data_IF_527282802490
#
_entry.id   IF_527282802490
#
_cell.length_a   1.000
_cell.length_b   1.000
_cell.length_c   1.000
_cell.angle_alpha   90.00
_cell.angle_beta   90.00
_cell.angle_gamma   90.00
#
_symmetry.space_group_name_H-M   'P 1'
#
loop_
_entity.id
_entity.type
_entity.pdbx_description
1 polymer ?
#
# COMPACT_ATOMS: atom_id res chain seq x y z
N UNK A 1 103.48 5.43 25.82
CA UNK A 1 102.70 4.67 26.32
C UNK A 1 101.55 5.44 26.20
N UNK A 2 100.17 5.36 25.56
CA UNK A 2 99.17 6.44 25.32
C UNK A 2 97.99 5.19 25.35
N UNK A 3 97.50 4.91 26.24
CA UNK A 3 96.21 4.16 27.03
C UNK A 3 94.78 4.73 25.76
N UNK A 4 94.45 4.56 24.71
CA UNK A 4 93.35 5.62 24.06
C UNK A 4 92.17 4.62 24.60
N UNK A 5 91.39 5.60 25.46
CA UNK A 5 89.77 4.83 25.87
C UNK A 5 88.68 4.89 24.32
N UNK A 6 88.15 3.87 24.37
CA UNK A 6 87.07 3.54 23.36
C UNK A 6 86.24 4.54 23.90
N UNK A 7 85.10 5.08 23.43
CA UNK A 7 83.69 5.48 23.80
C UNK A 7 82.89 4.69 22.87
N UNK A 8 81.63 4.00 24.02
CA UNK A 8 81.01 3.63 23.09
C UNK A 8 78.94 4.30 23.45
N UNK A 9 79.00 5.10 21.93
CA UNK A 9 77.92 5.60 21.60
C UNK A 9 76.61 5.00 22.15
N UNK A 10 75.90 5.66 23.19
CA UNK A 10 74.18 5.08 23.92
C UNK A 10 73.34 5.71 23.14
N UNK A 11 72.94 4.79 22.58
CA UNK A 11 71.46 4.45 21.13
C UNK A 11 70.37 5.17 22.24
N UNK A 12 69.35 6.30 21.63
CA UNK A 12 68.48 6.82 22.24
C UNK A 12 67.01 5.34 22.50
N UNK A 13 66.84 4.69 23.12
CA UNK A 13 65.15 4.55 23.08
C UNK A 13 64.62 4.89 22.74
N UNK A 14 63.69 4.57 21.26
CA UNK A 14 62.29 5.22 20.73
C UNK A 14 61.35 4.80 21.53
N UNK A 15 60.88 5.50 22.12
CA UNK A 15 59.11 5.15 23.19
C UNK A 15 57.79 5.30 21.79
N UNK A 16 57.40 4.23 21.62
CA UNK A 16 56.22 3.89 20.75
C UNK A 16 55.48 4.36 21.36
N UNK A 17 54.61 5.03 21.23
CA UNK A 17 53.15 5.77 21.47
C UNK A 17 52.08 5.03 21.00
N UNK A 18 51.85 3.65 20.93
CA UNK A 18 50.38 3.54 20.63
C UNK A 18 49.00 4.09 20.80
N UNK A 19 48.84 4.83 20.02
CA UNK A 19 47.49 5.45 19.98
C UNK A 19 46.25 4.65 19.68
N UNK A 20 45.64 4.46 20.78
CA UNK A 20 44.48 3.14 20.48
C UNK A 20 43.48 4.26 20.38
N UNK A 21 43.24 4.56 19.12
CA UNK A 21 41.91 4.91 18.63
C UNK A 21 40.79 4.09 18.92
N UNK A 22 39.77 4.83 19.43
CA UNK A 22 38.58 3.75 19.96
C UNK A 22 37.19 4.50 19.06
N UNK A 23 37.59 3.55 17.92
CA UNK A 23 35.99 3.03 16.60
C UNK A 23 34.75 3.36 18.01
N UNK A 24 34.13 4.34 18.24
CA UNK A 24 32.37 3.84 18.89
C UNK A 24 32.20 3.96 17.78
N UNK A 25 31.72 2.54 17.41
CA UNK A 25 30.44 2.75 16.67
C UNK A 25 29.01 2.91 16.80
N UNK A 26 28.67 4.12 16.34
CA UNK A 26 27.44 4.48 16.61
C UNK A 26 26.14 2.90 15.77
N UNK A 27 25.92 2.16 16.59
CA UNK A 27 24.98 1.32 16.19
C UNK A 27 23.89 1.70 16.31
N UNK A 28 23.52 2.47 15.15
CA UNK A 28 22.06 2.70 14.56
C UNK A 28 21.26 1.73 15.47
N UNK A 29 19.81 2.12 16.24
CA UNK A 29 19.41 1.00 16.71
C UNK A 29 18.36 0.61 15.47
N UNK A 30 19.01 -1.10 15.61
CA UNK A 30 17.81 -1.97 14.76
C UNK A 30 16.32 -1.93 15.00
N UNK A 31 15.72 -1.42 14.22
CA UNK A 31 14.43 -1.82 14.47
C UNK A 31 14.39 -3.25 14.59
N UNK A 32 13.99 -3.66 15.83
CA UNK A 32 13.28 -4.86 16.01
C UNK A 32 14.17 -5.90 16.61
N UNK A 33 14.80 -6.28 17.79
CA UNK A 33 14.66 -7.52 18.35
C UNK A 33 13.65 -8.10 19.43
N UNK A 34 12.41 -6.93 19.40
CA UNK A 34 11.45 -6.95 20.50
C UNK A 34 10.09 -6.45 19.27
N UNK A 35 9.15 -7.44 19.76
CA UNK A 35 7.86 -6.95 19.08
C UNK A 35 6.83 -5.94 19.24
N UNK A 36 6.57 -5.29 18.66
CA UNK A 36 5.61 -4.32 18.65
C UNK A 36 4.37 -4.39 19.42
N UNK A 37 4.42 -3.73 20.47
CA UNK A 37 3.41 -4.13 21.62
C UNK A 37 2.30 -2.99 21.40
N UNK A 38 2.31 -1.81 21.12
CA UNK A 38 1.61 -0.33 20.90
C UNK A 38 1.31 -0.27 19.63
N UNK A 39 0.80 -0.97 18.36
CA UNK A 39 0.86 -0.06 17.31
C UNK A 39 -0.46 1.12 16.82
N UNK A 40 -0.07 1.68 16.18
CA UNK A 40 -0.92 2.36 15.83
C UNK A 40 -0.93 2.58 14.06
N UNK A 41 -1.80 3.02 13.74
CA UNK A 41 -2.22 2.64 11.99
C UNK A 41 -2.41 3.61 11.41
N UNK A 42 -1.83 4.42 10.27
CA UNK A 42 -2.45 5.35 9.35
C UNK A 42 -2.86 5.49 8.02
N UNK A 43 -3.07 3.69 8.00
CA UNK A 43 -4.32 3.55 6.67
C UNK A 43 -5.05 2.86 7.35
N UNK A 44 -6.34 2.70 6.97
CA UNK A 44 -7.59 1.72 6.93
C UNK A 44 -7.04 0.15 6.49
N UNK A 45 -6.59 -0.43 5.85
CA UNK A 45 -6.06 -1.06 5.06
C UNK A 45 -4.48 -1.68 6.46
N UNK A 46 -4.17 -1.27 6.93
CA UNK A 46 -2.97 -1.25 8.06
C UNK A 46 -3.81 -1.96 9.32
N UNK A 47 -5.06 -1.40 9.30
CA UNK A 47 -5.42 -1.90 10.65
C UNK A 47 -5.92 -3.52 10.27
N UNK A 48 -6.32 -3.53 9.24
CA UNK A 48 -7.14 -4.78 8.29
C UNK A 48 -6.02 -5.57 8.48
N UNK A 49 -4.61 -5.22 7.84
CA UNK A 49 -3.76 -6.59 7.68
C UNK A 49 -3.08 -6.67 9.51
N UNK A 50 -2.74 -5.57 10.09
CA UNK A 50 -2.85 -6.13 11.87
C UNK A 50 -3.93 -7.27 11.90
N UNK A 51 -4.39 -7.17 11.86
CA UNK A 51 -5.71 -7.93 12.36
C UNK A 51 -5.61 -9.39 11.27
N UNK A 52 -5.53 -9.29 10.14
CA UNK A 52 -5.34 -10.45 9.44
C UNK A 52 -4.13 -11.39 10.02
N UNK A 53 -2.81 -10.70 10.44
CA UNK A 53 -2.08 -11.23 11.10
C UNK A 53 -2.15 -11.67 12.33
N UNK A 54 -2.93 -11.31 13.39
CA UNK A 54 -3.15 -11.64 14.75
C UNK A 54 -2.56 -10.99 15.88
N UNK A 55 -2.59 -9.82 15.29
CA UNK A 55 -1.50 -8.74 16.01
C UNK A 55 -2.77 -7.68 16.75
N UNK A 56 -4.08 -7.35 16.23
CA UNK A 56 -5.28 -6.96 17.00
C UNK A 56 -4.92 -6.43 18.63
N UNK A 57 -4.84 -7.27 19.17
CA UNK A 57 -3.79 -6.97 20.84
C UNK A 57 -2.94 -6.03 21.04
N UNK A 58 -2.10 -6.24 19.59
CA UNK A 58 -1.12 -4.72 20.13
C UNK A 58 -1.86 -3.33 19.43
N UNK A 59 -2.89 -3.29 18.96
CA UNK A 59 -3.45 -2.02 18.17
C UNK A 59 -4.05 -1.06 18.84
N UNK A 60 -3.33 -0.40 19.19
CA UNK A 60 -4.15 0.59 19.99
C UNK A 60 -4.52 1.86 19.54
N UNK A 61 -4.09 2.52 18.45
CA UNK A 61 -4.50 3.24 17.96
C UNK A 61 -4.94 2.83 16.26
N UNK A 62 -5.74 3.60 15.67
CA UNK A 62 -6.07 3.77 13.71
C UNK A 62 -6.64 5.34 13.17
N UNK A 63 -6.67 5.06 12.26
CA UNK A 63 -7.21 6.67 11.54
C UNK A 63 -9.01 6.25 11.00
N UNK A 64 -9.86 7.29 10.65
CA UNK A 64 -10.73 6.99 10.28
C UNK A 64 -11.15 6.23 9.15
N UNK A 65 -12.15 5.68 9.13
CA UNK A 65 -12.80 4.55 7.95
C UNK A 65 -11.89 3.49 8.68
N UNK A 66 -11.37 3.13 9.16
CA UNK A 66 -10.92 2.10 9.73
C UNK A 66 -11.93 1.12 10.38
N UNK A 67 -13.02 0.66 9.21
CA UNK A 67 -14.09 -0.64 9.66
C UNK A 67 -13.86 -1.58 10.24
N UNK A 68 -13.16 -2.06 9.04
CA UNK A 68 -13.07 -3.85 9.26
C UNK A 68 -11.27 -4.55 9.81
N UNK A 69 -11.85 -5.52 10.47
CA UNK A 69 -13.10 -6.52 10.96
C UNK A 69 -14.21 -5.41 11.87
N UNK A 70 -15.63 -5.67 12.04
CA UNK A 70 -15.84 -4.91 13.06
C UNK A 70 -15.06 -4.91 14.42
N UNK A 71 -14.03 -5.33 15.11
CA UNK A 71 -13.94 -4.91 15.87
C UNK A 71 -12.73 -3.62 15.76
N UNK A 72 -12.56 -3.29 14.71
CA UNK A 72 -11.40 -2.07 14.25
C UNK A 72 -12.37 -0.78 14.46
N UNK A 73 -13.83 -1.12 14.49
CA UNK A 73 -14.83 -0.01 15.14
C UNK A 73 -13.98 0.81 16.44
N UNK A 74 -13.72 -0.13 17.32
CA UNK A 74 -13.41 0.26 18.82
C UNK A 74 -12.10 0.48 19.36
N UNK A 75 -11.43 0.69 17.93
CA UNK A 75 -9.81 1.02 18.20
C UNK A 75 -9.80 2.80 18.44
N UNK A 76 -9.05 3.44 19.31
CA UNK A 76 -9.47 4.83 19.35
C UNK A 76 -8.50 5.44 18.25
N UNK A 77 -9.19 6.03 17.40
CA UNK A 77 -9.24 7.19 16.00
C UNK A 77 -8.40 7.96 16.74
N UNK A 78 -7.05 8.54 15.68
CA UNK A 78 -5.90 9.42 16.04
C UNK A 78 -6.06 10.28 14.85
N UNK A 79 -7.04 10.59 14.37
CA UNK A 79 -7.32 11.55 12.69
C UNK A 79 -7.75 10.62 11.78
N UNK A 80 -7.33 11.58 10.31
CA UNK A 80 -7.79 10.86 9.46
C UNK A 80 -6.11 10.71 8.73
N UNK A 81 -6.20 10.92 7.23
CA UNK A 81 -5.33 10.42 6.30
C UNK A 81 -4.11 11.87 5.85
N UNK A 82 -5.14 13.16 6.25
CA UNK A 82 -4.73 14.31 6.32
C UNK A 82 -4.47 15.01 7.54
N UNK A 83 -5.15 14.59 8.91
CA UNK A 83 -4.49 15.65 10.12
C UNK A 83 -4.62 14.29 11.22
N UNK A 84 -3.36 14.03 11.83
CA UNK A 84 -3.21 13.29 12.60
C UNK A 84 -3.62 14.55 13.84
N UNK A 85 -4.24 13.85 15.27
CA UNK A 85 -4.30 14.39 16.31
C UNK A 85 -3.16 13.57 17.14
N UNK A 86 -1.60 14.52 17.24
CA UNK A 86 -0.54 14.22 18.09
C UNK A 86 -0.61 13.95 19.67
N UNK A 87 -1.24 14.83 19.87
CA UNK A 87 -1.51 14.46 21.24
C UNK A 87 -2.46 13.24 21.90
N UNK A 88 -3.31 12.90 20.70
CA UNK A 88 -3.47 11.69 20.82
C UNK A 88 -2.96 10.84 20.72
N UNK A 89 -1.99 10.53 19.73
CA UNK A 89 -0.81 9.61 19.47
C UNK A 89 -0.19 9.29 20.83
N UNK A 90 0.55 10.76 20.98
CA UNK A 90 1.33 10.61 22.38
C UNK A 90 0.95 9.76 23.39
N UNK A 91 -0.89 10.23 23.62
CA UNK A 91 -1.53 9.59 24.60
C UNK A 91 -1.55 8.27 24.71
N UNK A 92 -1.39 7.67 23.41
CA UNK A 92 -1.36 6.17 23.47
C UNK A 92 -0.48 5.66 23.77
N UNK A 93 1.00 6.44 23.76
CA UNK A 93 1.98 5.66 23.77
C UNK A 93 2.68 4.52 22.78
N UNK A 94 2.73 4.82 21.57
CA UNK A 94 3.16 3.68 20.39
C UNK A 94 3.99 3.38 20.61
N UNK A 95 4.84 2.48 20.38
CA UNK A 95 6.34 1.58 20.42
C UNK A 95 6.46 1.39 18.78
N UNK A 96 5.44 1.68 17.98
CA UNK A 96 5.50 1.36 16.54
C UNK A 96 4.54 2.24 15.82
N UNK A 97 4.24 3.10 14.90
CA UNK A 97 3.48 3.84 13.85
C UNK A 97 3.71 2.67 12.57
N UNK A 98 2.47 2.29 11.93
CA UNK A 98 2.35 1.85 10.69
C UNK A 98 1.87 2.94 9.79
N UNK A 99 2.99 3.19 8.75
CA UNK A 99 2.31 3.70 7.88
C UNK A 99 2.73 3.82 6.40
N UNK A 100 1.22 4.20 5.50
CA UNK A 100 1.41 3.49 4.01
C UNK A 100 2.57 4.50 3.15
N UNK A 101 2.82 3.51 2.21
CA UNK A 101 3.93 3.98 0.81
C UNK A 101 2.89 4.53 0.01
N UNK A 102 2.52 5.31 -0.38
CA UNK A 102 1.42 5.88 -1.54
C UNK A 102 0.15 6.34 -1.03
N UNK A 103 -0.02 6.40 0.42
CA UNK A 103 -0.94 7.45 1.23
C UNK A 103 -0.32 8.56 2.07
N UNK A 104 0.63 7.97 2.73
CA UNK A 104 0.94 8.74 3.95
C UNK A 104 1.72 10.37 3.57
N UNK A 105 1.69 11.52 3.55
CA UNK A 105 2.78 12.08 3.24
C UNK A 105 3.78 12.18 3.85
N UNK A 106 5.02 12.29 3.15
CA UNK A 106 6.36 12.17 3.62
C UNK A 106 6.41 12.86 4.73
N UNK A 107 6.18 14.21 4.78
CA UNK A 107 6.15 15.11 5.96
C UNK A 107 5.40 14.56 7.12
N UNK A 108 4.44 13.92 7.57
CA UNK A 108 3.85 13.25 8.51
C UNK A 108 4.77 12.36 8.95
N UNK A 109 5.54 11.48 7.80
CA UNK A 109 5.93 10.09 8.65
C UNK A 109 7.02 10.62 9.56
N UNK A 110 8.24 11.67 8.76
CA UNK A 110 9.33 12.78 9.56
C UNK A 110 8.91 13.45 10.44
N UNK A 111 8.41 13.99 10.63
CA UNK A 111 7.08 14.48 11.87
C UNK A 111 7.24 13.47 12.62
N UNK A 112 6.78 12.34 12.53
CA UNK A 112 6.36 11.13 13.84
C UNK A 112 7.71 11.30 14.06
N UNK A 113 8.83 10.80 13.09
CA UNK A 113 10.25 10.12 13.15
C UNK A 113 10.80 11.52 14.13
N UNK A 114 10.99 12.80 13.97
CA UNK A 114 11.17 14.04 14.83
C UNK A 114 10.56 13.67 16.74
N UNK A 115 9.21 13.61 16.46
CA UNK A 115 8.50 13.51 17.75
C UNK A 115 9.01 12.25 18.75
N UNK A 116 10.11 11.27 17.72
CA UNK A 116 10.46 10.35 18.62
C UNK A 116 10.11 8.91 18.59
N UNK A 117 8.74 8.70 17.67
CA UNK A 117 8.55 7.61 17.26
C UNK A 117 9.16 6.67 16.28
N UNK A 118 8.99 5.38 16.39
CA UNK A 118 9.78 4.28 15.54
C UNK A 118 8.16 4.53 14.52
N UNK A 119 8.48 4.55 12.90
CA UNK A 119 7.58 4.56 12.07
C UNK A 119 8.68 3.69 10.90
N UNK A 120 7.21 2.99 10.68
CA UNK A 120 7.60 1.35 9.77
C UNK A 120 6.80 1.95 8.21
N UNK A 121 7.65 1.90 7.37
CA UNK A 121 6.13 2.51 5.85
C UNK A 121 6.46 0.74 5.41
N UNK A 122 5.26 0.93 4.84
CA UNK A 122 4.29 -0.81 4.62
C UNK A 122 4.03 -0.21 2.87
N UNK A 123 4.73 -0.72 2.14
CA UNK A 123 4.53 -1.16 0.53
C UNK A 123 3.24 -1.56 0.61
N UNK A 124 2.62 -1.21 -0.59
CA UNK A 124 1.08 -1.58 -1.20
C UNK A 124 0.58 -1.37 -2.33
N UNK A 125 1.51 -1.31 -3.74
CA UNK A 125 1.66 -0.21 -4.73
C UNK A 125 1.30 -1.48 -5.92
N UNK A 126 1.64 -2.76 -5.73
CA UNK A 126 0.75 -3.65 -6.32
C UNK A 126 0.14 -5.36 -5.96
N UNK A 127 -0.81 -6.01 -6.49
CA UNK A 127 -1.27 -6.86 -6.28
C UNK A 127 -0.46 -7.71 -5.36
N UNK A 128 0.75 -7.95 -5.48
CA UNK A 128 1.59 -8.99 -4.92
C UNK A 128 2.28 -8.34 -3.79
N UNK A 129 2.60 -7.32 -3.57
CA UNK A 129 3.08 -6.66 -2.15
C UNK A 129 2.33 -6.89 -0.77
N UNK A 130 1.00 -6.45 -1.19
CA UNK A 130 0.42 -7.31 -0.32
C UNK A 130 0.50 -8.30 0.66
N UNK A 131 0.92 -9.15 -0.21
CA UNK A 131 1.31 -10.26 0.68
C UNK A 131 3.15 -10.37 1.62
N UNK A 132 3.77 -9.33 1.11
CA UNK A 132 4.86 -9.08 1.22
C UNK A 132 4.66 -7.90 2.75
N UNK A 133 3.61 -7.29 2.70
CA UNK A 133 3.30 -5.92 3.95
C UNK A 133 2.53 -7.24 5.05
N UNK A 134 2.18 -8.04 4.69
CA UNK A 134 1.40 -9.14 5.93
C UNK A 134 2.39 -9.62 6.14
N UNK A 135 3.68 -9.69 5.67
CA UNK A 135 4.30 -10.31 6.36
C UNK A 135 5.79 -9.68 7.43
N UNK A 136 5.75 -8.43 6.38
CA UNK A 136 6.57 -7.71 7.38
C UNK A 136 5.63 -7.29 8.92
N UNK A 137 4.24 -6.62 8.69
CA UNK A 137 3.63 -6.70 10.00
C UNK A 137 3.90 -7.90 10.72
N UNK A 138 3.70 -9.04 10.21
CA UNK A 138 4.16 -9.99 10.98
C UNK A 138 5.60 -9.70 11.75
N UNK A 139 6.35 -9.43 11.05
CA UNK A 139 7.79 -9.66 12.10
C UNK A 139 7.95 -8.15 12.75
N UNK A 140 7.09 -6.90 12.72
CA UNK A 140 7.53 -6.13 13.35
C UNK A 140 6.35 -6.52 14.45
N UNK A 141 5.26 -7.52 14.36
CA UNK A 141 4.82 -7.85 15.61
C UNK A 141 4.81 -8.91 16.63
N UNK A 142 5.42 -9.70 15.91
CA UNK A 142 6.01 -11.03 16.41
C UNK A 142 5.26 -12.25 16.25
N UNK A 143 3.85 -11.67 15.11
CA UNK A 143 3.03 -12.77 14.60
C UNK A 143 3.19 -13.24 13.39
N UNK A 144 4.37 -13.54 12.84
CA UNK A 144 4.96 -14.11 11.81
C UNK A 144 4.25 -15.52 11.39
N UNK A 145 4.43 -16.87 11.87
CA UNK A 145 3.48 -17.82 11.83
C UNK A 145 1.82 -17.48 11.03
N UNK A 146 1.03 -16.61 11.71
CA UNK A 146 -0.43 -16.06 10.78
C UNK A 146 -0.11 -15.35 9.82
N UNK A 147 0.95 -14.38 10.09
CA UNK A 147 1.36 -13.67 8.65
C UNK A 147 1.92 -14.10 7.72
N UNK A 148 3.00 -15.38 7.89
CA UNK A 148 3.29 -16.02 6.28
C UNK A 148 1.89 -17.38 6.12
N UNK A 149 1.18 -17.44 6.86
CA UNK A 149 0.23 -18.34 6.63
C UNK A 149 -0.75 -17.38 5.99
N UNK A 150 -1.47 -16.37 5.76
CA UNK A 150 -2.30 -15.53 6.00
C UNK A 150 -1.33 -14.88 4.35
N UNK A 151 -0.17 -14.53 4.07
CA UNK A 151 0.55 -13.91 3.13
C UNK A 151 0.26 -15.12 1.78
N UNK A 152 0.82 -16.51 2.04
CA UNK A 152 0.87 -17.92 1.45
C UNK A 152 -0.88 -17.79 0.91
N UNK A 153 -2.15 -17.77 1.46
CA UNK A 153 -3.14 -17.80 1.13
C UNK A 153 -3.03 -16.78 -0.22
N UNK A 154 -2.84 -15.52 0.35
CA UNK A 154 -3.15 -14.64 -0.54
C UNK A 154 -2.67 -14.77 -1.98
N UNK A 155 -1.30 -15.22 -1.57
CA UNK A 155 -0.30 -15.76 -3.20
C UNK A 155 -0.96 -16.81 -3.79
N UNK A 156 -1.49 -17.78 -3.07
CA UNK A 156 -2.59 -18.45 -3.93
C UNK A 156 -3.36 -18.04 -4.37
N UNK A 157 -4.37 -17.52 -3.93
CA UNK A 157 -5.25 -16.87 -4.82
C UNK A 157 -5.47 -15.54 -5.86
N UNK A 158 -4.19 -15.15 -5.97
CA UNK A 158 -3.69 -14.25 -7.10
C UNK A 158 -3.60 -15.03 -7.94
N UNK A 159 -2.42 -15.98 -7.65
CA UNK A 159 -2.04 -17.25 -8.72
C UNK A 159 -3.23 -17.55 -9.32
N UNK A 160 -4.47 -18.16 -8.57
CA UNK A 160 -5.66 -18.77 -9.32
C UNK A 160 -6.48 -17.62 -10.41
N UNK A 161 -6.08 -16.66 -10.01
CA UNK A 161 -6.99 -15.67 -11.12
C UNK A 161 -6.02 -15.27 -11.89
N UNK A 162 -4.67 -14.96 -11.83
CA UNK A 162 -3.67 -15.25 -12.90
C UNK A 162 -3.68 -16.22 -14.12
N UNK A 163 -4.25 -17.13 -13.52
CA UNK A 163 -4.53 -18.18 -14.50
C UNK A 163 -5.82 -18.33 -15.16
N UNK A 164 -7.04 -17.88 -14.41
CA UNK A 164 -8.12 -18.41 -15.09
C UNK A 164 -7.93 -17.00 -16.36
N UNK A 165 -7.70 -15.84 -15.95
CA UNK A 165 -7.45 -14.62 -16.69
C UNK A 165 -6.04 -14.74 -17.88
N UNK A 166 -5.24 -15.20 -17.66
CA UNK A 166 -4.56 -14.77 -18.80
C UNK A 166 -4.45 -15.08 -19.99
N UNK A 167 -5.32 -15.63 -20.58
CA UNK A 167 -5.61 -16.12 -21.87
C UNK A 167 -6.97 -15.34 -22.29
N UNK A 168 -7.52 -14.08 -21.15
CA UNK A 168 -8.89 -13.53 -21.59
C UNK A 168 -8.53 -12.64 -22.79
N UNK A 169 -9.82 -12.17 -23.80
CA UNK A 169 -9.37 -11.17 -24.72
C UNK A 169 -9.83 -9.66 -24.39
N UNK A 170 -8.90 -8.77 -24.62
CA UNK A 170 -8.40 -7.59 -24.01
C UNK A 170 -10.04 -6.79 -24.31
N UNK A 171 -9.94 -5.71 -23.29
CA UNK A 171 -11.24 -4.91 -23.07
C UNK A 171 -10.88 -3.86 -22.65
N UNK A 172 -11.01 -2.56 -23.57
CA UNK A 172 -10.54 -1.15 -23.18
C UNK A 172 -11.74 -1.11 -22.32
N UNK A 173 -11.59 -0.78 -20.99
CA UNK A 173 -11.94 -0.39 -20.23
C UNK A 173 -11.65 1.04 -19.21
N UNK A 174 -12.85 1.24 -18.76
CA UNK A 174 -12.57 3.13 -18.20
C UNK A 174 -12.77 2.56 -16.64
N UNK A 175 -12.12 3.24 -15.46
CA UNK A 175 -12.31 3.43 -14.14
C UNK A 175 -13.04 4.61 -13.41
N UNK A 176 -13.86 5.07 -13.51
CA UNK A 176 -14.00 6.24 -12.29
C UNK A 176 -14.36 6.01 -10.82
N UNK A 177 -13.35 6.94 -10.33
CA UNK A 177 -13.44 7.15 -9.12
C UNK A 177 -14.26 8.13 -9.05
N UNK A 178 -14.46 9.52 -9.34
CA UNK A 178 -15.60 10.56 -9.20
C UNK A 178 -15.85 11.19 -10.07
N UNK A 179 -16.77 11.95 -10.25
CA UNK A 179 -18.13 12.20 -11.31
C UNK A 179 -17.69 13.70 -11.64
N UNK A 180 -17.39 14.90 -10.26
CA UNK A 180 -17.18 16.16 -10.01
C UNK A 180 -16.25 16.44 -8.83
N UNK A 181 -14.78 16.84 -9.55
CA UNK A 181 -14.52 16.78 -10.80
C UNK A 181 -14.39 14.85 -11.38
N UNK A 182 -14.51 14.83 -12.62
CA UNK A 182 -14.04 13.75 -13.47
C UNK A 182 -12.12 12.84 -12.97
N UNK A 183 -12.56 12.37 -12.36
CA UNK A 183 -11.20 11.53 -11.83
C UNK A 183 -11.24 10.10 -12.30
N UNK A 184 -10.55 9.09 -13.02
CA UNK A 184 -9.63 8.08 -13.21
C UNK A 184 -8.30 7.65 -12.99
N UNK A 185 -8.46 6.71 -12.37
CA UNK A 185 -6.62 5.42 -12.25
C UNK A 185 -6.01 6.04 -13.36
N UNK A 186 -4.62 5.78 -13.07
CA UNK A 186 -3.57 5.48 -14.09
C UNK A 186 -2.98 4.29 -14.39
N UNK A 187 -2.23 3.81 -14.88
CA UNK A 187 -1.41 2.46 -15.22
C UNK A 187 -0.44 2.34 -13.89
N UNK A 188 -0.50 3.83 -13.02
CA UNK A 188 0.50 2.97 -11.62
C UNK A 188 -0.38 2.91 -10.79
N UNK A 189 -1.37 3.00 -10.86
CA UNK A 189 -2.33 2.59 -9.64
C UNK A 189 -3.09 0.76 -9.56
N UNK A 190 -2.95 0.91 -8.78
CA UNK A 190 -3.19 -0.92 -8.18
C UNK A 190 -4.49 -1.28 -9.25
N UNK A 191 -5.78 -0.76 -9.12
CA UNK A 191 -7.07 -0.81 -9.64
C UNK A 191 -6.39 -1.49 -11.07
N UNK A 192 -5.77 -0.37 -12.20
CA UNK A 192 -5.54 -0.78 -13.40
C UNK A 192 -4.60 -2.29 -13.56
N UNK A 193 -3.52 -2.85 -12.20
CA UNK A 193 -3.28 -3.85 -12.79
C UNK A 193 -4.40 -5.32 -11.94
N UNK A 194 -5.08 -4.42 -11.31
CA UNK A 194 -6.62 -5.43 -11.37
C UNK A 194 -7.10 -5.50 -12.73
N UNK A 195 -7.12 -4.62 -13.02
CA UNK A 195 -8.24 -4.69 -14.56
C UNK A 195 -7.09 -5.25 -15.59
N UNK A 196 -5.81 -5.38 -15.68
CA UNK A 196 -4.72 -5.72 -16.52
C UNK A 196 -4.85 -7.46 -16.15
N UNK A 197 -4.93 -7.44 -14.74
CA UNK A 197 -5.06 -9.37 -14.82
C UNK A 197 -6.55 -9.84 -14.93
N UNK A 198 -7.30 -9.34 -15.16
CA UNK A 198 -8.72 -9.49 -15.77
C UNK A 198 -9.19 -9.49 -17.16
N UNK A 199 -7.70 -9.53 -17.85
CA UNK A 199 -7.78 -9.20 -19.35
C UNK A 199 -8.59 -7.69 -20.05
N UNK A 200 -8.82 -6.45 -19.34
CA UNK A 200 -8.95 -5.18 -19.55
C UNK A 200 -7.41 -4.32 -19.68
N UNK A 201 -7.70 -3.88 -20.51
CA UNK A 201 -6.93 -2.25 -20.30
C UNK A 201 -7.30 -1.29 -20.19
N UNK A 202 -6.86 -0.34 -19.26
CA UNK A 202 -7.14 1.14 -18.98
C UNK A 202 -7.03 2.07 -19.72
N UNK A 203 -8.09 2.59 -20.61
CA UNK A 203 -7.73 3.53 -21.69
C UNK A 203 -6.74 4.76 -21.42
N UNK A 204 -6.53 5.16 -19.70
CA UNK A 204 -5.99 6.25 -19.39
C UNK A 204 -4.59 5.52 -18.54
N UNK A 205 -3.97 4.48 -19.12
CA UNK A 205 -2.71 4.24 -18.21
C UNK A 205 -1.58 4.93 -18.59
N UNK A 206 -1.59 5.25 -19.56
CA UNK A 206 -0.66 6.17 -20.00
C UNK A 206 -0.60 8.17 -19.32
N UNK A 207 -1.27 8.09 -18.47
CA UNK A 207 -1.08 9.31 -17.76
C UNK A 207 -0.69 9.00 -16.92
N UNK A 208 0.11 10.40 -16.24
CA UNK A 208 1.44 10.33 -14.91
C UNK A 208 0.90 10.11 -13.97
N UNK A 209 0.98 10.12 -12.89
CA UNK A 209 0.66 9.76 -11.26
C UNK A 209 -0.41 8.64 -11.29
N UNK A 210 -1.32 8.57 -10.00
CA UNK A 210 -1.87 7.37 -9.94
C UNK A 210 -3.17 7.72 -10.29
N UNK A 211 -3.76 9.42 -10.35
CA UNK A 211 -5.06 9.42 -10.48
C UNK A 211 -4.73 10.84 -11.50
N UNK A 212 -5.81 10.83 -12.46
CA UNK A 212 -5.88 12.26 -13.16
C UNK A 212 -7.06 12.47 -13.34
N UNK A 213 -7.03 13.92 -13.81
CA UNK A 213 -8.33 14.38 -14.35
C UNK A 213 -8.53 14.52 -15.65
N UNK A 214 -9.86 13.54 -15.84
CA UNK A 214 -10.29 13.82 -17.59
C UNK A 214 -11.44 14.58 -18.04
N UNK A 215 -11.56 15.23 -19.22
CA UNK A 215 -13.00 15.05 -19.52
C UNK A 215 -13.73 14.33 -19.63
N UNK A 216 -14.79 14.75 -19.87
CA UNK A 216 -16.08 13.19 -20.80
C UNK A 216 -15.59 13.26 -22.12
N UNK A 217 -15.13 14.24 -22.32
CA UNK A 217 -14.65 14.42 -24.59
C UNK A 217 -13.80 13.25 -24.36
N UNK A 218 -12.92 13.07 -23.75
CA UNK A 218 -11.78 12.61 -23.61
C UNK A 218 -12.02 11.07 -23.28
N UNK A 219 -12.82 10.63 -22.34
CA UNK A 219 -13.85 9.47 -22.03
C UNK A 219 -14.40 8.67 -23.25
N UNK A 220 -15.19 9.73 -23.94
CA UNK A 220 -15.92 9.52 -24.83
C UNK A 220 -14.92 9.66 -26.46
N UNK A 221 -13.80 9.83 -26.52
CA UNK A 221 -13.11 9.74 -27.67
C UNK A 221 -12.19 8.62 -27.39
N UNK A 222 -11.88 8.07 -25.88
CA UNK A 222 -11.11 6.95 -25.99
C UNK A 222 -12.09 5.27 -26.11
N UNK A 223 -13.68 6.14 -25.84
CA UNK A 223 -14.71 4.97 -26.59
C UNK A 223 -14.72 3.43 -25.74
N UNK A 224 -14.32 3.21 -24.19
CA UNK A 224 -14.07 2.28 -24.08
C UNK A 224 -15.38 1.10 -23.84
N UNK A 225 -15.27 -0.20 -23.76
CA UNK A 225 -15.77 -1.26 -24.23
C UNK A 225 -16.84 -1.52 -22.50
N UNK A 226 -15.90 -1.41 -21.75
CA UNK A 226 -16.21 -1.67 -19.98
C UNK A 226 -16.00 -0.10 -19.65
N UNK A 227 -17.24 -0.32 -18.72
CA UNK A 227 -17.39 1.41 -17.91
C UNK A 227 -17.23 1.00 -16.03
N UNK A 228 -16.51 1.20 -15.42
CA UNK A 228 -16.19 0.68 -13.92
C UNK A 228 -16.56 1.87 -13.57
N UNK A 229 -16.94 1.99 -12.09
CA UNK A 229 -17.24 2.79 -10.46
C UNK A 229 -17.22 2.46 -9.24
N UNK A 230 -16.46 2.90 -8.40
CA UNK A 230 -16.95 2.46 -7.09
C UNK A 230 -18.44 2.51 -6.82
N UNK A 231 -19.09 1.50 -5.87
CA UNK A 231 -20.33 1.91 -5.41
C UNK A 231 -20.50 3.19 -4.21
N UNK A 232 -20.76 4.02 -4.38
CA UNK A 232 -21.29 4.86 -2.88
C UNK A 232 -22.51 4.59 -2.18
N UNK A 233 -22.47 5.50 -0.88
CA UNK A 233 -24.12 5.90 -0.82
C UNK A 233 -24.28 7.34 -1.68
N UNK A 234 -25.41 6.81 -2.50
CA UNK A 234 -26.36 7.76 -3.10
C UNK A 234 -26.37 7.35 -4.84
N UNK A 235 -26.33 8.35 -5.79
CA UNK A 235 -26.93 7.68 -6.72
C UNK A 235 -26.01 7.50 -7.65
N UNK A 236 -26.61 6.12 -8.80
CA UNK A 236 -25.20 5.90 -9.77
C UNK A 236 -24.68 6.62 -10.30
N UNK A 237 -23.25 6.43 -9.90
CA UNK A 237 -22.03 7.42 -10.24
C UNK A 237 -21.64 7.47 -11.95
N UNK A 238 -22.58 6.08 -12.46
CA UNK A 238 -21.88 6.07 -13.89
C UNK A 238 -23.37 6.87 -14.66
N UNK A 239 -24.59 7.14 -14.44
CA UNK A 239 -25.56 7.25 -14.64
C UNK A 239 -25.62 8.39 -15.80
N UNK A 240 -24.67 9.27 -15.52
CA UNK A 240 -24.21 10.37 -16.54
C UNK A 240 -23.90 10.07 -18.29
N UNK A 241 -23.48 9.15 -18.15
CA UNK A 241 -22.88 8.45 -19.18
C UNK A 241 -23.79 7.95 -20.52
N UNK A 242 -25.18 7.24 -19.45
CA UNK A 242 -26.26 6.71 -20.36
C UNK A 242 -26.73 7.68 -21.54
N UNK A 243 -26.17 8.84 -21.41
CA UNK A 243 -26.59 9.49 -22.37
C UNK A 243 -26.00 9.44 -23.64
N UNK A 244 -24.57 9.16 -23.81
CA UNK A 244 -24.19 8.51 -24.75
C UNK A 244 -24.07 7.20 -25.31
N UNK A 245 -25.48 7.57 -26.29
CA UNK A 245 -25.86 6.24 -26.89
C UNK A 245 -24.83 5.28 -27.84
N UNK A 246 -24.03 6.47 -28.51
CA UNK A 246 -22.95 5.63 -29.43
C UNK A 246 -22.06 5.44 -28.83
N UNK A 247 -21.38 5.48 -27.13
CA UNK A 247 -20.47 4.64 -26.80
C UNK A 247 -20.38 3.10 -26.71
N UNK A 248 -19.38 2.63 -27.11
CA UNK A 248 -19.81 1.61 -27.05
C UNK A 248 -19.79 1.01 -25.47
N UNK A 249 -19.48 0.73 -24.55
CA UNK A 249 -19.55 0.40 -23.24
C UNK A 249 -21.24 0.76 -22.74
N UNK A 250 -21.66 2.03 -23.06
CA UNK A 250 -23.22 1.97 -23.51
C UNK A 250 -24.38 1.44 -23.93
N UNK A 251 -24.00 1.06 -25.48
CA UNK A 251 -24.79 0.50 -26.25
C UNK A 251 -24.93 -0.61 -25.89
N UNK A 252 -23.75 -1.27 -25.38
CA UNK A 252 -23.96 -2.54 -24.69
C UNK A 252 -24.33 -2.98 -23.60
N UNK A 253 -24.30 -2.06 -22.52
CA UNK A 253 -24.97 -2.39 -21.54
C UNK A 253 -23.74 -2.57 -20.53
N UNK A 254 -22.36 -2.35 -21.00
CA UNK A 254 -21.28 -2.68 -19.98
C UNK A 254 -20.98 -1.73 -18.70
N UNK A 255 -21.49 -1.23 -17.89
CA UNK A 255 -21.49 -0.64 -16.75
C UNK A 255 -21.72 -0.84 -15.75
N UNK A 256 -20.58 -1.03 -15.15
CA UNK A 256 -20.61 -1.90 -13.66
C UNK A 256 -20.20 -1.13 -12.55
N UNK A 257 -20.61 -1.47 -11.20
CA UNK A 257 -20.05 -0.66 -9.85
C UNK A 257 -19.78 -1.92 -8.97
N UNK A 258 -18.53 -1.43 -8.63
CA UNK A 258 -17.65 -2.47 -7.80
C UNK A 258 -17.43 -1.77 -6.29
N UNK A 259 -17.11 -2.70 -5.39
CA UNK A 259 -16.85 -2.26 -3.85
C UNK A 259 -15.53 -1.01 -3.69
N UNK A 260 -15.86 -0.28 -3.80
CA UNK A 260 -15.02 0.87 -3.34
C UNK A 260 -13.53 0.47 -1.93
N UNK A 261 -14.03 0.23 -1.06
CA UNK A 261 -13.53 -0.22 0.35
C UNK A 261 -12.58 -1.68 -0.23
N UNK A 262 -12.93 -2.41 -1.14
CA UNK A 262 -12.10 -3.65 -1.59
C UNK A 262 -11.69 -3.33 -2.60
N UNK A 263 -11.35 -2.80 -3.69
CA UNK A 263 -10.56 -2.07 -5.15
C UNK A 263 -9.25 -0.78 -4.81
N UNK A 264 -9.81 -0.07 -3.88
CA UNK A 264 -8.93 1.05 -3.06
C UNK A 264 -8.25 0.73 -1.79
N UNK A 265 -8.50 -0.13 -0.89
CA UNK A 265 -7.24 -0.63 0.25
C UNK A 265 -6.44 -1.65 -0.23
N UNK A 266 -5.20 -1.27 -0.18
CA UNK A 266 -4.20 -2.31 -0.72
C UNK A 266 -4.02 -3.27 0.47
N UNK A 267 -5.35 -4.07 1.06
CA UNK A 267 -4.94 -5.06 1.95
C UNK A 267 -5.62 -6.35 1.69
N UNK A 268 -5.87 -7.37 2.17
CA UNK A 268 -6.10 -8.94 2.93
C UNK A 268 -7.53 -8.99 1.56
N UNK A 269 -8.67 -8.43 1.77
CA UNK A 269 -9.50 -8.02 1.38
C UNK A 269 -9.37 -7.65 -0.63
N UNK A 270 -8.14 -7.48 -1.12
CA UNK A 270 -8.24 -6.42 -2.40
C UNK A 270 -8.96 -7.94 -3.18
N UNK A 271 -8.41 -8.93 -3.13
CA UNK A 271 -8.67 -9.94 -4.53
C UNK A 271 -9.92 -10.25 -4.04
N UNK A 272 -11.36 -9.74 -3.29
CA UNK A 272 -12.41 -9.99 -3.77
C UNK A 272 -12.73 -8.61 -4.81
N UNK A 273 -12.18 -8.08 -4.85
CA UNK A 273 -12.16 -6.29 -5.22
C UNK A 273 -12.00 -6.71 -6.77
N UNK A 274 -10.55 -7.48 -7.07
CA UNK A 274 -10.27 -7.95 -8.04
C UNK A 274 -11.19 -9.19 -8.57
N UNK A 275 -11.46 -10.04 -8.50
CA UNK A 275 -12.47 -10.77 -8.34
C UNK A 275 -14.08 -9.97 -9.16
N UNK A 276 -14.42 -9.40 -8.55
CA UNK A 276 -15.70 -8.05 -9.06
C UNK A 276 -15.31 -7.58 -10.41
N UNK A 277 -14.37 -7.08 -10.30
CA UNK A 277 -13.57 -6.43 -11.44
C UNK A 277 -13.60 -7.57 -12.85
N UNK A 278 -12.39 -8.72 -12.66
CA UNK A 278 -12.79 -9.49 -13.40
C UNK A 278 -14.27 -10.43 -13.71
N UNK A 279 -15.10 -10.21 -12.74
CA UNK A 279 -16.69 -10.63 -13.41
C UNK A 279 -17.35 -9.76 -13.97
N UNK A 280 -16.83 -8.71 -14.15
CA UNK A 280 -17.71 -7.28 -14.99
C UNK A 280 -16.90 -7.74 -16.42
N UNK A 281 -15.61 -7.95 -16.24
CA UNK A 281 -15.47 -7.50 -17.59
C UNK A 281 -15.46 -9.52 -18.51
N UNK A 282 -15.32 -10.40 -17.53
CA UNK A 282 -16.10 -11.58 -17.96
C UNK A 282 -17.37 -11.54 -18.85
N UNK A 283 -18.33 -10.70 -17.72
CA UNK A 283 -20.12 -10.64 -18.71
C UNK A 283 -19.72 -9.73 -19.85
N UNK A 284 -19.13 -8.61 -19.88
CA UNK A 284 -18.77 -8.06 -20.95
C UNK A 284 -18.22 -8.95 -22.24
N UNK A 285 -17.52 -9.85 -22.20
CA UNK A 285 -17.37 -10.86 -23.43
C UNK A 285 -18.26 -11.73 -23.69
N UNK A 286 -19.05 -12.38 -22.54
CA UNK A 286 -20.23 -13.55 -23.29
C UNK A 286 -21.54 -12.00 -23.98
N UNK A 287 -21.66 -10.66 -23.46
CA UNK A 287 -22.59 -10.70 -24.07
C UNK A 287 -22.60 -10.08 -25.59
N UNK A 288 -21.35 -10.27 -26.31
CA UNK A 288 -20.44 -9.50 -27.24
C UNK A 288 -21.00 -10.89 -28.31
N UNK A 289 -21.40 -11.86 -28.33
CA UNK A 289 -21.68 -13.12 -29.01
C UNK A 289 -23.01 -13.10 -29.03
N UNK A 290 -23.79 -12.78 -29.01
CA UNK A 290 -25.27 -12.51 -28.70
C UNK A 290 -25.65 -10.91 -30.05
#
# INVERSE_FOLDING_TARGET
MRRSRALYPVAPARALFAAFVLVATLATPAIADVPARRVITLAPHLAEMVFATGAEAALVGTVEYSDYPAAARAIPRVGDAFRLDRERIMSLRPDLVLAWDGGTPVAVIEQLRGDGHAVAVIGGDTLGSVADALEQIGRLTGSETTASLQAARYRDELAVLRERYHRAAILPTFFQISEQPLYTVTGQQIISQAIDLCGGRNVFADLPGLVAQVSAEAVVAADPRVMLATAGAGDDPLARWRRFQDLAAVSAGHLYLVDGDLVSRPGPRLLIGVSQICESLEASRGRSDD
#
